data_IF_973292546622
#
_entry.id   IF_973292546622
#
_cell.length_a   1.000
_cell.length_b   1.000
_cell.length_c   1.000
_cell.angle_alpha   90.00
_cell.angle_beta   90.00
_cell.angle_gamma   90.00
#
_symmetry.space_group_name_H-M   'P 1'
#
loop_
_entity.id
_entity.type
_entity.pdbx_description
1 polymer ?
#
# COMPACT_ATOMS: atom_id res chain seq x y z
N UNK A 1 -2.20 19.51 38.05
CA UNK A 1 -1.19 17.51 37.39
C UNK A 1 -1.94 17.41 36.21
N UNK A 2 -0.71 17.99 34.84
CA UNK A 2 -0.70 17.68 33.79
C UNK A 2 0.28 18.11 32.49
N UNK A 3 1.27 17.05 33.14
CA UNK A 3 2.56 16.56 32.83
C UNK A 3 2.97 15.56 32.99
N UNK A 4 2.87 14.80 32.16
CA UNK A 4 3.05 13.38 31.79
C UNK A 4 3.25 12.43 30.56
N UNK A 5 2.24 12.81 29.41
CA UNK A 5 1.73 12.56 28.31
C UNK A 5 3.05 12.74 27.10
N UNK A 6 4.27 13.52 27.04
CA UNK A 6 4.65 13.87 25.84
C UNK A 6 6.10 13.27 26.15
N UNK A 7 6.61 12.95 27.65
CA UNK A 7 7.81 12.06 27.67
C UNK A 7 7.90 10.53 27.09
N UNK A 8 6.76 9.90 27.07
CA UNK A 8 6.84 8.81 26.64
C UNK A 8 7.28 8.56 25.03
N UNK A 9 7.09 9.25 24.17
CA UNK A 9 7.07 9.40 22.91
C UNK A 9 8.61 9.93 22.25
N UNK A 10 9.28 10.45 22.77
CA UNK A 10 10.47 10.89 22.74
C UNK A 10 11.49 9.53 22.88
N UNK A 11 11.16 8.51 23.87
CA UNK A 11 12.27 7.50 23.68
C UNK A 11 12.07 6.13 22.86
N UNK A 12 10.53 6.18 22.51
CA UNK A 12 10.14 4.85 21.86
C UNK A 12 10.75 4.96 20.20
N UNK A 13 10.97 6.27 19.79
CA UNK A 13 11.08 6.94 18.26
C UNK A 13 12.46 6.03 17.90
N UNK A 14 13.47 6.99 18.29
CA UNK A 14 14.88 6.12 18.51
C UNK A 14 15.13 4.75 18.58
N UNK A 15 14.33 3.90 19.48
CA UNK A 15 14.01 2.65 19.23
C UNK A 15 13.41 2.25 18.27
N UNK A 16 12.52 2.71 17.47
CA UNK A 16 11.71 2.21 16.21
C UNK A 16 12.62 2.35 15.73
N UNK A 17 13.18 3.62 14.46
CA UNK A 17 14.79 3.80 14.01
C UNK A 17 15.85 3.02 13.84
N UNK A 18 16.36 2.66 15.42
CA UNK A 18 16.95 1.35 15.25
C UNK A 18 16.87 0.32 15.09
N UNK A 19 15.58 -0.36 15.46
CA UNK A 19 14.71 -0.92 15.49
C UNK A 19 14.51 -1.70 13.67
N UNK A 20 14.33 -0.19 13.00
CA UNK A 20 13.71 -1.15 11.79
C UNK A 20 15.23 -0.91 10.91
N UNK A 21 16.02 -0.22 10.99
CA UNK A 21 17.43 -0.25 10.55
C UNK A 21 17.85 -1.59 10.97
N UNK A 22 18.21 -2.13 12.05
CA UNK A 22 18.62 -3.39 12.23
C UNK A 22 17.84 -4.64 11.84
N UNK A 23 16.38 -4.61 11.86
CA UNK A 23 15.59 -5.32 10.86
C UNK A 23 15.97 -5.92 9.33
N UNK A 24 15.88 -4.04 8.54
CA UNK A 24 16.15 -3.98 7.51
C UNK A 24 17.88 -4.50 7.45
N UNK A 25 18.93 -4.51 8.14
CA UNK A 25 19.99 -5.03 8.11
C UNK A 25 20.36 -6.26 7.95
N UNK A 26 19.38 -6.69 8.33
CA UNK A 26 19.29 -8.41 8.43
C UNK A 26 18.34 -8.98 7.58
N UNK A 27 17.09 -8.72 7.49
CA UNK A 27 16.92 -8.69 5.83
C UNK A 27 17.39 -8.68 4.69
N UNK A 28 17.80 -7.59 4.39
CA UNK A 28 18.87 -7.35 3.22
C UNK A 28 20.00 -8.63 3.44
N UNK A 29 20.98 -8.53 4.66
CA UNK A 29 21.90 -10.14 4.60
C UNK A 29 20.96 -11.00 4.57
N UNK A 30 19.56 -11.32 5.02
CA UNK A 30 19.51 -12.75 4.79
C UNK A 30 18.92 -13.04 3.21
N UNK A 31 18.54 -12.15 2.48
CA UNK A 31 18.37 -11.75 1.20
C UNK A 31 19.52 -12.54 -0.04
N UNK A 32 20.68 -11.16 0.78
CA UNK A 32 22.02 -11.59 0.10
C UNK A 32 22.29 -12.99 0.09
N UNK A 33 22.00 -13.71 1.69
CA UNK A 33 22.78 -15.18 1.68
C UNK A 33 21.68 -16.35 0.74
N UNK A 34 20.57 -15.68 0.69
CA UNK A 34 19.20 -16.41 -0.22
C UNK A 34 20.05 -16.42 -1.57
N UNK A 35 20.17 -14.99 -2.10
CA UNK A 35 20.50 -15.25 -3.64
C UNK A 35 22.09 -15.47 -4.25
N UNK A 36 22.81 -15.96 -2.87
CA UNK A 36 24.35 -16.14 -3.33
C UNK A 36 24.94 -17.22 -2.51
N UNK A 37 24.01 -18.08 -1.76
CA UNK A 37 24.51 -19.25 -1.06
C UNK A 37 23.50 -20.57 -1.13
N UNK A 38 23.89 -21.50 -1.41
CA UNK A 38 22.83 -22.25 -1.77
C UNK A 38 22.49 -23.28 -0.05
N UNK A 39 22.12 -22.86 0.56
CA UNK A 39 22.49 -23.09 2.44
C UNK A 39 21.09 -23.80 2.80
N UNK A 40 19.88 -24.18 1.86
CA UNK A 40 18.60 -24.68 2.01
C UNK A 40 18.51 -25.84 0.96
N UNK A 41 18.19 -27.10 1.61
CA UNK A 41 17.98 -28.68 0.80
C UNK A 41 16.87 -28.42 0.78
N UNK A 42 16.41 -28.51 -0.52
CA UNK A 42 15.27 -28.76 -1.47
C UNK A 42 14.47 -29.97 -1.43
N UNK A 43 13.06 -29.44 -1.07
CA UNK A 43 11.85 -30.33 -0.97
C UNK A 43 11.59 -30.79 -2.63
N UNK A 44 11.29 -32.32 -3.31
CA UNK A 44 11.39 -32.30 -4.74
C UNK A 44 10.19 -33.23 -4.51
N UNK A 45 9.05 -32.23 -5.46
CA UNK A 45 7.79 -32.75 -6.31
C UNK A 45 7.84 -32.28 -7.70
N UNK A 46 7.81 -33.67 -8.12
CA UNK A 46 8.27 -33.80 -9.50
C UNK A 46 7.80 -33.22 -10.88
N UNK A 47 8.01 -32.80 -11.92
CA UNK A 47 7.41 -32.51 -13.28
C UNK A 47 7.93 -33.73 -14.34
N UNK A 48 6.66 -33.91 -15.03
CA UNK A 48 6.66 -35.05 -15.97
C UNK A 48 7.64 -34.61 -17.33
N UNK A 49 8.11 -35.21 -17.62
CA UNK A 49 9.15 -34.54 -19.40
C UNK A 49 8.06 -34.68 -20.38
N UNK A 50 8.05 -34.25 -21.42
CA UNK A 50 7.30 -34.11 -22.73
C UNK A 50 5.34 -33.65 -22.52
N UNK A 51 5.44 -33.12 -21.27
CA UNK A 51 4.29 -31.98 -21.14
C UNK A 51 4.36 -31.27 -22.24
N UNK A 52 3.22 -31.08 -23.09
CA UNK A 52 3.47 -30.12 -24.22
C UNK A 52 2.34 -28.97 -23.87
N UNK A 53 1.91 -28.62 -22.34
CA UNK A 53 1.95 -27.52 -21.87
C UNK A 53 2.91 -26.81 -21.32
N UNK A 54 4.14 -27.29 -20.90
CA UNK A 54 5.13 -26.57 -20.26
C UNK A 54 6.24 -26.06 -21.67
N UNK A 55 6.00 -27.27 -22.84
CA UNK A 55 7.05 -26.97 -24.09
C UNK A 55 6.67 -25.65 -24.86
N UNK A 56 7.81 -24.37 -24.05
CA UNK A 56 7.50 -23.29 -25.22
C UNK A 56 8.34 -22.69 -25.56
N UNK A 57 8.68 -21.58 -26.89
CA UNK A 57 10.11 -21.80 -27.69
C UNK A 57 11.31 -21.06 -26.62
N UNK A 58 12.54 -21.36 -26.26
CA UNK A 58 13.16 -21.11 -25.67
C UNK A 58 13.19 -19.14 -26.05
N UNK A 59 13.26 -18.33 -25.05
CA UNK A 59 13.08 -16.84 -25.52
C UNK A 59 14.07 -15.73 -25.55
N UNK A 60 15.16 -16.55 -25.31
CA UNK A 60 16.69 -16.23 -24.93
C UNK A 60 17.24 -15.94 -23.81
N UNK A 61 18.14 -14.55 -23.96
CA UNK A 61 18.76 -14.34 -22.37
C UNK A 61 18.16 -13.62 -21.72
N UNK A 62 18.23 -13.18 -20.67
CA UNK A 62 17.16 -12.32 -19.53
C UNK A 62 17.59 -10.93 -20.40
N UNK A 63 19.11 -10.60 -20.68
CA UNK A 63 18.85 -9.32 -20.87
C UNK A 63 18.21 -8.83 -22.40
N UNK A 64 17.94 -10.00 -23.14
CA UNK A 64 16.94 -9.29 -24.73
C UNK A 64 15.67 -9.32 -24.34
N UNK A 65 15.12 -9.42 -23.25
CA UNK A 65 13.46 -9.27 -22.72
C UNK A 65 13.42 -7.93 -22.89
N UNK A 66 11.97 -7.49 -23.23
CA UNK A 66 11.40 -6.85 -23.73
C UNK A 66 11.76 -5.34 -21.81
N UNK A 67 11.38 -5.81 -21.01
CA UNK A 67 11.91 -5.34 -19.94
C UNK A 67 12.49 -6.26 -18.79
N UNK A 68 14.01 -5.47 -19.03
CA UNK A 68 15.01 -5.92 -18.35
C UNK A 68 14.76 -6.69 -16.80
N UNK A 69 15.29 -7.29 -16.14
CA UNK A 69 15.21 -7.43 -14.55
C UNK A 69 16.12 -6.20 -13.99
N UNK A 70 16.93 -5.19 -14.61
CA UNK A 70 17.57 -4.60 -13.92
C UNK A 70 17.03 -3.04 -13.82
N UNK A 71 16.15 -2.25 -14.99
CA UNK A 71 15.34 -1.58 -15.43
C UNK A 71 14.41 -1.72 -14.38
N UNK A 72 13.62 -2.73 -14.40
CA UNK A 72 12.02 -3.61 -13.68
C UNK A 72 13.15 -3.06 -12.15
N UNK A 73 13.72 -3.87 -11.32
CA UNK A 73 14.11 -3.69 -10.30
C UNK A 73 14.63 -1.96 -9.70
N UNK A 74 14.82 -1.69 -10.55
CA UNK A 74 15.68 0.54 -10.29
C UNK A 74 14.17 0.84 -10.43
N UNK A 75 13.30 0.71 -11.19
CA UNK A 75 11.63 1.41 -11.31
C UNK A 75 10.91 1.11 -10.39
N UNK A 76 10.99 -0.09 -10.07
CA UNK A 76 10.03 -0.68 -8.75
C UNK A 76 10.73 -0.44 -7.37
N UNK A 77 11.71 0.17 -6.93
CA UNK A 77 12.60 0.42 -6.11
C UNK A 77 12.73 2.19 -6.43
N UNK A 78 12.84 2.95 -7.33
CA UNK A 78 12.90 4.26 -7.21
C UNK A 78 11.80 5.07 -7.29
N UNK A 79 10.83 4.34 -8.08
CA UNK A 79 9.46 5.52 -8.46
C UNK A 79 8.59 5.25 -6.85
N UNK A 80 8.72 4.77 -6.32
CA UNK A 80 7.99 4.39 -4.62
C UNK A 80 8.45 5.52 -4.00
N UNK A 81 9.72 5.37 -3.99
CA UNK A 81 10.43 6.25 -3.10
C UNK A 81 11.00 7.06 -3.56
N UNK A 82 10.50 8.27 -5.03
CA UNK A 82 10.68 9.36 -5.02
C UNK A 82 9.04 9.91 -4.61
N UNK A 83 8.19 9.42 -4.94
CA UNK A 83 6.65 9.85 -4.95
C UNK A 83 6.86 10.08 -3.70
N UNK A 84 7.15 9.15 -2.57
CA UNK A 84 7.05 9.43 -0.95
C UNK A 84 8.03 10.40 -0.91
N UNK A 85 9.13 10.33 -1.12
CA UNK A 85 10.10 11.54 -0.86
C UNK A 85 9.26 13.01 -1.22
N UNK A 86 8.59 13.38 -2.76
CA UNK A 86 7.95 14.43 -3.10
C UNK A 86 6.85 14.70 -3.08
N UNK A 87 5.83 13.79 -2.21
CA UNK A 87 4.52 13.85 -1.38
C UNK A 87 4.73 14.29 0.34
N UNK A 88 5.54 13.88 0.90
CA UNK A 88 5.92 14.42 2.19
C UNK A 88 6.52 15.79 1.88
N UNK A 89 7.15 16.29 1.00
CA UNK A 89 8.22 17.48 1.06
C UNK A 89 7.05 18.13 0.50
N UNK A 90 6.19 17.99 -0.60
CA UNK A 90 5.00 18.90 -0.95
C UNK A 90 4.60 18.83 0.28
N UNK A 91 3.91 18.12 1.36
CA UNK A 91 3.12 18.42 2.25
C UNK A 91 3.27 19.13 3.44
N UNK A 92 4.77 19.13 3.35
CA UNK A 92 5.86 19.78 4.05
C UNK A 92 5.69 20.86 3.79
N UNK A 93 5.86 21.49 2.60
CA UNK A 93 6.24 22.79 2.04
C UNK A 93 4.42 23.33 1.98
N UNK A 94 3.66 22.78 1.46
CA UNK A 94 2.10 23.45 2.03
C UNK A 94 1.84 23.42 3.17
N UNK A 95 2.20 22.48 4.32
CA UNK A 95 1.84 23.13 5.41
C UNK A 95 2.66 23.74 5.90
N UNK A 96 3.61 24.21 5.96
CA UNK A 96 5.04 25.11 6.21
C UNK A 96 4.09 26.67 5.64
N UNK A 97 3.71 26.17 4.31
CA UNK A 97 2.69 27.45 3.55
C UNK A 97 1.63 28.35 4.28
N UNK A 98 0.76 27.20 4.87
CA UNK A 98 -0.75 27.54 5.53
C UNK A 98 -0.39 27.99 6.59
N UNK A 99 0.47 27.59 7.84
CA UNK A 99 1.25 27.81 8.87
C UNK A 99 1.86 29.02 8.39
N UNK A 100 2.35 29.39 7.93
CA UNK A 100 3.51 30.72 7.82
C UNK A 100 2.21 31.68 7.19
N UNK A 101 1.25 31.63 6.85
CA UNK A 101 -0.52 32.17 6.06
C UNK A 101 -1.18 32.48 7.61
N UNK A 102 -0.61 31.98 8.76
CA UNK A 102 -1.16 31.60 9.30
C UNK A 102 -0.62 32.49 11.03
N UNK A 103 0.85 32.52 10.38
CA UNK A 103 2.10 32.67 11.58
C UNK A 103 2.55 33.95 11.44
N UNK A 104 1.66 34.74 10.55
CA UNK A 104 2.25 36.09 10.41
C UNK A 104 1.71 37.10 11.60
N UNK A 105 0.90 36.45 12.36
CA UNK A 105 0.90 36.41 13.98
C UNK A 105 1.22 36.28 15.27
N UNK A 106 2.48 35.71 14.99
CA UNK A 106 3.50 34.91 16.16
C UNK A 106 4.17 34.26 16.31
N UNK A 107 5.76 34.87 15.93
CA UNK A 107 6.94 33.97 16.09
C UNK A 107 7.17 33.16 17.19
N UNK A 108 7.60 32.34 17.19
CA UNK A 108 7.87 31.21 18.19
C UNK A 108 9.16 30.58 17.97
N UNK A 109 10.06 30.93 18.65
CA UNK A 109 11.57 30.50 19.10
C UNK A 109 11.40 28.85 18.68
N UNK A 110 12.60 28.22 18.15
CA UNK A 110 12.59 26.59 18.18
C UNK A 110 14.18 26.51 19.03
N UNK A 111 14.13 25.80 19.86
CA UNK A 111 15.44 25.15 20.54
C UNK A 111 15.68 23.39 20.66
N UNK A 112 16.97 23.31 20.46
CA UNK A 112 18.24 22.28 21.01
C UNK A 112 17.97 20.87 21.09
N UNK A 113 18.39 20.19 20.62
CA UNK A 113 19.50 18.63 20.77
C UNK A 113 18.75 17.02 20.81
N UNK A 114 17.78 17.01 19.87
CA UNK A 114 17.44 15.73 19.16
C UNK A 114 16.77 16.15 17.96
N UNK A 115 16.35 17.03 17.60
CA UNK A 115 14.84 17.51 17.15
C UNK A 115 15.22 16.79 15.37
N UNK A 116 15.23 15.83 14.97
CA UNK A 116 15.09 15.54 13.72
C UNK A 116 13.53 16.00 13.36
N UNK A 117 13.66 16.55 12.24
CA UNK A 117 12.57 17.67 11.58
C UNK A 117 11.35 16.56 11.59
N UNK A 118 9.78 16.56 11.83
CA UNK A 118 9.08 15.79 11.66
C UNK A 118 8.70 15.31 9.63
N UNK A 119 9.36 16.16 9.26
CA UNK A 119 9.41 15.84 7.71
C UNK A 119 10.53 14.63 7.32
N UNK A 120 11.59 14.74 8.02
CA UNK A 120 12.40 13.57 7.99
C UNK A 120 12.02 12.41 8.53
N UNK A 121 11.70 12.48 9.78
CA UNK A 121 10.61 11.45 10.22
C UNK A 121 9.81 10.42 9.46
N UNK A 122 8.81 11.08 9.03
CA UNK A 122 7.67 10.54 7.93
C UNK A 122 8.90 10.09 6.63
N UNK A 123 9.82 10.50 5.96
CA UNK A 123 10.41 10.01 5.35
C UNK A 123 11.23 8.62 5.52
N UNK A 124 11.57 9.00 6.69
CA UNK A 124 12.39 7.66 6.97
C UNK A 124 11.44 6.09 7.11
N UNK A 125 10.16 7.06 7.76
CA UNK A 125 9.26 5.76 8.32
C UNK A 125 8.30 5.19 7.00
N UNK A 126 8.26 5.77 5.95
CA UNK A 126 7.36 5.31 4.70
C UNK A 126 8.27 4.35 4.04
N UNK A 127 9.60 5.26 3.83
CA UNK A 127 10.47 4.59 2.96
C UNK A 127 11.04 3.67 3.47
N UNK A 128 11.43 3.29 5.03
CA UNK A 128 11.77 2.08 5.96
C UNK A 128 11.04 0.77 5.49
N UNK A 129 9.61 1.51 5.77
CA UNK A 129 8.53 -0.11 5.80
C UNK A 129 8.64 -0.11 4.71
N UNK A 130 8.35 0.58 3.10
CA UNK A 130 8.37 0.32 1.80
C UNK A 130 9.82 -0.50 1.52
N UNK A 131 10.67 -0.21 1.45
CA UNK A 131 12.57 -0.66 1.58
C UNK A 131 12.06 -2.41 2.25
N UNK A 132 11.72 -2.52 3.47
CA UNK A 132 11.42 -3.64 4.43
C UNK A 132 10.37 -5.14 3.49
N UNK A 133 9.22 -4.34 3.02
CA UNK A 133 8.71 -5.33 2.41
C UNK A 133 9.09 -5.47 1.15
N UNK A 134 9.91 -4.58 0.38
CA UNK A 134 10.52 -4.85 -1.15
C UNK A 134 11.06 -6.48 -0.68
N UNK A 135 12.44 -6.22 0.25
CA UNK A 135 13.08 -7.28 0.73
C UNK A 135 12.70 -8.64 1.36
N UNK A 136 11.51 -8.12 1.96
CA UNK A 136 10.11 -9.38 2.58
C UNK A 136 9.72 -9.98 1.42
N UNK A 137 9.42 -9.57 0.53
CA UNK A 137 9.04 -9.97 -1.00
C UNK A 137 9.92 -11.32 -1.91
N UNK A 138 11.18 -9.96 -1.70
CA UNK A 138 12.28 -11.03 -2.22
C UNK A 138 12.62 -12.42 -1.66
N UNK A 139 12.71 -12.39 -0.31
CA UNK A 139 12.76 -13.52 0.23
C UNK A 139 12.02 -14.39 -0.01
N UNK A 140 10.41 -14.24 0.21
CA UNK A 140 9.30 -14.97 0.59
C UNK A 140 9.52 -15.41 -1.25
N UNK A 141 9.63 -15.03 -2.08
CA UNK A 141 10.24 -15.60 -3.66
C UNK A 141 11.06 -16.11 -3.39
N UNK A 142 12.18 -15.96 -2.95
CA UNK A 142 13.77 -16.92 -3.03
C UNK A 142 13.19 -17.75 -2.26
N UNK A 143 12.43 -17.69 -1.36
CA UNK A 143 12.91 -19.42 -0.47
C UNK A 143 11.42 -20.01 -1.42
N UNK A 144 10.19 -19.87 -1.85
CA UNK A 144 9.28 -20.48 -2.52
C UNK A 144 9.90 -20.89 -3.70
N UNK A 145 10.95 -20.26 -4.19
CA UNK A 145 11.95 -21.09 -5.75
C UNK A 145 13.17 -22.43 -5.03
N UNK A 146 13.07 -21.86 -4.02
CA UNK A 146 14.26 -23.02 -3.32
C UNK A 146 13.45 -23.92 -2.65
N UNK A 147 12.34 -24.18 -2.68
CA UNK A 147 11.46 -25.21 -2.11
C UNK A 147 11.00 -25.87 -3.37
N UNK A 148 10.95 -25.54 -4.55
CA UNK A 148 10.41 -26.33 -5.70
C UNK A 148 11.37 -26.86 -6.78
N UNK A 149 12.32 -27.66 -6.34
CA UNK A 149 13.44 -27.94 -7.22
C UNK A 149 13.30 -29.53 -7.75
N UNK A 150 13.50 -29.56 -8.78
CA UNK A 150 13.10 -31.21 -8.82
C UNK A 150 14.07 -31.39 -9.88
N UNK A 151 14.59 -33.10 -9.20
CA UNK A 151 15.36 -34.00 -10.33
C UNK A 151 15.35 -34.44 -11.49
N UNK A 152 16.90 -33.90 -12.46
CA UNK A 152 17.51 -34.45 -13.22
C UNK A 152 16.83 -35.74 -14.72
N UNK A 153 15.48 -34.59 -14.92
CA UNK A 153 15.16 -35.21 -16.22
C UNK A 153 15.24 -34.24 -17.40
N UNK A 154 15.57 -33.17 -17.25
CA UNK A 154 15.88 -32.34 -18.02
C UNK A 154 17.64 -32.38 -18.57
N UNK A 155 17.92 -32.60 -20.32
CA UNK A 155 18.98 -32.75 -20.75
C UNK A 155 20.03 -31.45 -20.94
N UNK A 156 19.07 -30.17 -21.30
CA UNK A 156 19.40 -29.01 -21.61
C UNK A 156 20.86 -28.64 -20.64
N UNK A 157 21.14 -27.03 -21.02
CA UNK A 157 21.92 -26.63 -19.53
C UNK A 157 21.91 -26.25 -18.76
N UNK A 158 22.49 -26.59 -17.80
CA UNK A 158 22.40 -26.77 -16.40
C UNK A 158 22.12 -25.38 -16.03
N UNK A 159 22.77 -24.34 -16.37
CA UNK A 159 22.16 -23.16 -15.97
C UNK A 159 21.09 -22.60 -16.06
N UNK A 160 20.78 -22.85 -17.14
CA UNK A 160 19.67 -22.80 -18.05
C UNK A 160 18.53 -23.53 -17.37
N UNK A 161 18.47 -24.60 -17.07
CA UNK A 161 17.60 -25.56 -16.27
C UNK A 161 17.42 -25.50 -14.95
N UNK A 162 18.39 -24.80 -14.27
CA UNK A 162 18.06 -24.12 -13.06
C UNK A 162 17.01 -23.05 -12.97
N UNK A 163 17.86 -21.88 -13.83
CA UNK A 163 17.17 -20.67 -13.67
C UNK A 163 15.39 -21.26 -14.38
N UNK A 164 15.47 -21.87 -14.59
CA UNK A 164 13.79 -22.11 -15.14
C UNK A 164 13.22 -23.10 -14.31
N UNK A 165 13.91 -23.54 -13.50
CA UNK A 165 13.45 -24.54 -12.11
C UNK A 165 13.15 -24.25 -11.08
N UNK A 166 13.66 -22.35 -11.16
CA UNK A 166 13.40 -20.97 -9.96
C UNK A 166 12.31 -20.07 -10.71
N UNK A 167 10.90 -20.70 -11.50
CA UNK A 167 10.41 -19.70 -12.09
C UNK A 167 8.88 -19.46 -11.19
N UNK A 168 8.85 -20.17 -10.52
CA UNK A 168 8.01 -20.22 -9.31
C UNK A 168 8.27 -19.99 -7.86
N UNK A 169 7.23 -18.73 -7.16
CA UNK A 169 6.49 -17.43 -7.76
C UNK A 169 7.34 -16.80 -9.08
N UNK A 170 6.53 -16.28 -9.44
CA UNK A 170 7.29 -14.78 -10.59
C UNK A 170 7.60 -13.75 -9.20
N UNK A 171 9.28 -13.49 -9.82
CA UNK A 171 9.60 -12.45 -9.01
C UNK A 171 9.40 -11.33 -9.31
N UNK A 172 9.21 -11.20 -10.59
CA UNK A 172 8.88 -9.56 -11.06
C UNK A 172 7.62 -9.23 -10.77
N UNK A 173 6.23 -10.20 -10.80
CA UNK A 173 5.57 -9.92 -10.42
C UNK A 173 5.11 -9.40 -9.15
N UNK A 174 5.30 -10.80 -8.45
CA UNK A 174 5.61 -10.03 -7.02
C UNK A 174 5.88 -8.85 -6.64
N UNK A 175 7.35 -8.14 -7.53
CA UNK A 175 7.66 -7.08 -6.82
C UNK A 175 7.08 -5.89 -7.61
N UNK A 176 6.59 -6.21 -8.37
CA UNK A 176 6.04 -4.74 -9.37
C UNK A 176 4.73 -4.71 -8.67
N UNK A 177 4.04 -5.77 -8.60
CA UNK A 177 2.43 -5.65 -7.53
C UNK A 177 2.71 -5.05 -6.16
N UNK A 178 3.81 -5.16 -5.39
CA UNK A 178 4.28 -5.36 -3.81
C UNK A 178 3.88 -3.27 -3.93
N UNK A 179 4.89 -2.91 -4.95
CA UNK A 179 5.24 -1.44 -5.18
C UNK A 179 4.42 -0.69 -5.76
N UNK A 180 3.14 -1.03 -6.67
CA UNK A 180 1.93 -0.50 -7.09
C UNK A 180 0.85 -0.73 -6.14
N UNK A 181 0.80 -1.85 -5.05
CA UNK A 181 -0.28 -1.94 -4.11
C UNK A 181 0.28 -0.68 -3.14
N UNK A 182 1.38 -0.76 -2.47
CA UNK A 182 2.15 0.24 -1.25
C UNK A 182 2.25 1.77 -1.66
N UNK A 183 2.43 1.89 -2.69
CA UNK A 183 2.18 3.26 -3.57
C UNK A 183 0.70 4.07 -3.68
N UNK A 184 -0.30 2.75 -3.90
CA UNK A 184 -1.47 3.32 -3.84
C UNK A 184 -2.21 3.34 -2.43
N UNK A 185 -1.69 2.80 -1.45
CA UNK A 185 -2.32 2.84 -0.32
C UNK A 185 -1.69 4.23 0.15
N UNK A 186 -0.39 4.53 -0.34
CA UNK A 186 0.32 5.89 -0.39
C UNK A 186 -0.13 6.95 -0.57
N UNK A 187 -0.85 7.10 -1.94
CA UNK A 187 -1.63 8.30 -2.61
C UNK A 187 -2.84 7.80 -2.01
N UNK A 188 -3.60 7.17 -1.75
CA UNK A 188 -4.70 7.30 -1.11
C UNK A 188 -5.05 8.08 -0.42
N UNK A 189 -3.84 7.50 0.90
CA UNK A 189 -3.81 8.47 2.23
C UNK A 189 -3.24 9.93 2.04
N UNK A 190 -2.05 10.29 1.28
CA UNK A 190 -1.86 11.82 1.19
C UNK A 190 -2.55 12.70 0.44
N UNK A 191 -3.48 12.28 -0.70
CA UNK A 191 -4.22 12.80 -1.18
C UNK A 191 -6.01 13.32 -0.52
N UNK A 192 -6.14 14.19 0.71
CA UNK A 192 -6.63 14.19 1.25
C UNK A 192 -7.94 15.56 0.35
N UNK A 193 -7.71 16.03 -0.50
CA UNK A 193 -8.41 17.59 -1.06
C UNK A 193 -9.58 17.15 -1.44
N UNK A 194 -10.41 17.92 -1.37
CA UNK A 194 -11.89 17.97 -2.07
C UNK A 194 -11.60 17.71 -3.84
N UNK A 195 -10.92 19.28 -4.50
CA UNK A 195 -10.59 19.31 -5.67
C UNK A 195 -10.00 18.41 -6.70
N UNK A 196 -9.33 17.49 -6.30
CA UNK A 196 -9.10 16.21 -7.24
C UNK A 196 -10.15 14.99 -7.04
N UNK A 197 -11.10 15.05 -7.62
CA UNK A 197 -12.10 14.05 -7.47
C UNK A 197 -11.61 12.63 -8.50
N UNK A 198 -11.11 13.27 -9.73
CA UNK A 198 -10.21 12.17 -10.57
C UNK A 198 -8.78 11.53 -10.40
N UNK A 199 -7.80 12.66 -9.69
CA UNK A 199 -6.41 12.24 -10.28
C UNK A 199 -5.94 11.46 -9.07
N UNK A 200 -7.18 10.94 -8.26
CA UNK A 200 -6.42 9.56 -6.92
C UNK A 200 -7.08 8.18 -7.82
N UNK A 201 -8.63 8.36 -8.24
CA UNK A 201 -8.52 7.09 -8.96
C UNK A 201 -7.70 6.81 -10.08
N UNK A 202 -7.34 7.73 -11.15
CA UNK A 202 -5.99 7.46 -11.98
C UNK A 202 -5.21 7.18 -11.60
N UNK A 203 -4.27 7.67 -10.63
CA UNK A 203 -2.92 7.57 -9.75
C UNK A 203 -2.92 5.75 -9.69
N UNK A 204 -3.61 5.95 -8.39
CA UNK A 204 -4.16 4.29 -8.51
C UNK A 204 -4.27 2.98 -9.32
N UNK A 205 -5.35 3.40 -10.11
CA UNK A 205 -5.39 2.53 -11.55
C UNK A 205 -4.14 2.40 -12.62
N UNK A 206 -3.30 3.74 -12.73
CA UNK A 206 -1.88 3.64 -13.58
C UNK A 206 -0.72 2.73 -12.67
N UNK A 207 -1.25 3.42 -11.34
CA UNK A 207 0.09 2.16 -11.09
C UNK A 207 -0.17 0.54 -11.14
N UNK A 208 -1.32 0.47 -10.45
CA UNK A 208 -1.77 -1.11 -10.40
C UNK A 208 -1.65 -1.68 -12.07
N UNK A 209 -2.10 -0.58 -13.17
CA UNK A 209 -2.33 -1.39 -14.28
C UNK A 209 -0.51 -1.85 -14.89
N UNK A 210 0.25 -0.88 -14.26
CA UNK A 210 1.85 -0.96 -14.52
C UNK A 210 2.23 -1.96 -13.94
N UNK A 211 1.81 -2.55 -12.69
CA UNK A 211 2.49 -3.66 -12.25
C UNK A 211 1.37 -5.17 -13.10
N UNK A 212 0.78 -5.03 -13.48
CA UNK A 212 -0.39 -5.94 -14.40
C UNK A 212 0.21 -6.32 -15.40
N UNK A 213 0.71 -5.43 -16.27
CA UNK A 213 1.34 -5.41 -17.56
C UNK A 213 2.55 -6.13 -17.19
N UNK A 214 3.27 -5.76 -16.10
CA UNK A 214 4.65 -6.30 -15.94
C UNK A 214 4.93 -7.90 -15.81
N UNK A 215 3.44 -8.45 -15.23
CA UNK A 215 3.14 -9.57 -15.24
C UNK A 215 2.48 -10.32 -16.53
N UNK A 216 1.89 -9.55 -17.20
CA UNK A 216 1.54 -10.22 -18.23
C UNK A 216 2.75 -9.99 -19.55
N UNK A 217 3.44 -9.25 -19.73
CA UNK A 217 5.13 -9.08 -20.19
C UNK A 217 5.94 -10.45 -19.73
N UNK A 218 5.56 -10.88 -18.86
CA UNK A 218 6.46 -12.45 -18.56
C UNK A 218 5.55 -13.39 -18.96
N UNK A 219 4.21 -13.38 -18.82
CA UNK A 219 3.60 -14.42 -19.81
C UNK A 219 3.89 -14.54 -21.20
N UNK A 220 3.72 -13.05 -21.90
CA UNK A 220 4.26 -12.89 -23.80
C UNK A 220 4.98 -13.17 -23.76
N UNK A 221 6.70 -13.34 -22.89
CA UNK A 221 7.71 -13.66 -23.34
C UNK A 221 7.58 -14.97 -23.08
N UNK A 222 6.92 -15.86 -22.81
CA UNK A 222 7.28 -17.01 -21.88
C UNK A 222 8.57 -17.62 -21.29
N UNK A 223 8.39 -16.60 -20.11
CA UNK A 223 9.53 -16.60 -18.88
C UNK A 223 8.60 -17.01 -17.91
N UNK A 224 7.35 -16.98 -17.69
CA UNK A 224 6.80 -17.41 -16.68
C UNK A 224 5.42 -18.18 -17.18
N UNK A 225 5.24 -19.26 -16.12
CA UNK A 225 3.53 -19.17 -16.57
C UNK A 225 2.81 -18.51 -15.65
N UNK A 226 1.09 -18.49 -16.57
CA UNK A 226 0.14 -17.80 -15.55
C UNK A 226 -0.21 -17.75 -14.43
N UNK A 227 0.19 -19.17 -13.84
CA UNK A 227 0.36 -19.95 -12.45
C UNK A 227 1.12 -18.95 -11.48
N UNK A 228 2.19 -19.11 -11.95
CA UNK A 228 3.79 -18.02 -11.28
C UNK A 228 3.22 -16.81 -11.54
N UNK A 229 2.71 -16.16 -12.41
CA UNK A 229 2.73 -14.70 -11.94
C UNK A 229 1.55 -14.51 -11.31
N UNK A 230 0.10 -15.08 -11.16
CA UNK A 230 -0.80 -15.35 -10.07
C UNK A 230 -0.05 -15.43 -8.86
N UNK A 231 0.51 -16.53 -8.48
CA UNK A 231 1.51 -16.51 -7.33
C UNK A 231 1.58 -15.50 -6.72
N UNK A 232 2.61 -14.53 -7.96
CA UNK A 232 3.95 -13.68 -7.52
C UNK A 232 2.73 -12.85 -6.99
N UNK A 233 1.46 -12.25 -7.94
CA UNK A 233 0.67 -10.89 -7.66
C UNK A 233 -0.10 -10.91 -6.21
N UNK A 234 -0.46 -12.47 -5.70
CA UNK A 234 -1.17 -13.08 -4.26
C UNK A 234 0.02 -12.59 -3.64
N UNK A 235 1.34 -13.25 -3.49
CA UNK A 235 2.32 -13.04 -2.49
C UNK A 235 2.53 -11.05 -2.08
N UNK A 236 2.43 -10.58 -3.40
CA UNK A 236 3.01 -9.56 -3.23
C UNK A 236 1.90 -8.62 -2.76
N UNK A 237 0.91 -8.60 -3.16
CA UNK A 237 -0.25 -7.99 -2.45
C UNK A 237 -0.25 -8.49 -0.89
N UNK A 238 -0.10 -9.45 -0.41
CA UNK A 238 -0.85 -9.82 0.56
C UNK A 238 0.90 -8.99 1.65
N UNK A 239 1.91 -9.18 1.30
CA UNK A 239 2.55 -8.73 2.06
C UNK A 239 2.29 -7.09 1.81
N UNK A 240 2.07 -6.26 1.05
CA UNK A 240 1.74 -4.77 0.77
C UNK A 240 0.54 -4.50 2.05
N UNK A 241 -0.11 -5.33 1.84
CA UNK A 241 -1.53 -5.15 2.54
C UNK A 241 -0.88 -5.34 4.03
N UNK A 242 -0.32 -6.58 4.35
CA UNK A 242 0.33 -6.62 5.72
C UNK A 242 0.86 -5.45 6.70
N UNK A 243 1.88 -5.12 5.39
CA UNK A 243 2.59 -3.64 5.87
C UNK A 243 2.10 -2.82 6.09
N UNK A 244 0.96 -2.21 5.56
CA UNK A 244 0.38 -1.18 4.79
C UNK A 244 -0.90 -0.86 5.79
N UNK A 245 -1.53 -2.03 6.44
CA UNK A 245 -2.66 -2.11 7.56
C UNK A 245 -1.70 -2.37 8.39
N UNK A 246 -1.39 -3.09 9.21
CA UNK A 246 -0.64 -3.66 10.38
C UNK A 246 0.23 -2.85 10.77
N UNK A 247 1.07 -2.41 9.86
CA UNK A 247 2.86 -2.27 10.49
C UNK A 247 2.32 -0.11 10.50
N UNK A 248 2.15 0.44 9.36
CA UNK A 248 1.91 1.37 9.11
C UNK A 248 0.98 2.61 9.87
N UNK A 249 0.11 1.83 10.72
CA UNK A 249 -1.33 1.75 11.41
C UNK A 249 -1.58 3.45 10.78
N UNK A 250 -1.62 4.18 9.94
CA UNK A 250 -1.98 5.38 9.59
C UNK A 250 -3.15 5.26 9.00
N UNK A 251 -3.79 4.12 8.81
CA UNK A 251 -5.05 3.89 7.59
C UNK A 251 -6.34 3.94 8.75
N UNK A 252 -6.09 3.93 9.79
CA UNK A 252 -7.41 3.62 10.78
C UNK A 252 -8.47 4.49 10.01
N UNK A 253 -9.62 4.00 9.65
CA UNK A 253 -10.63 4.21 8.83
C UNK A 253 -11.17 3.26 7.84
N UNK A 254 -11.99 2.91 7.78
CA UNK A 254 -12.90 2.21 7.10
C UNK A 254 -12.20 0.64 7.09
N UNK A 255 -12.38 -0.40 7.91
CA UNK A 255 -12.62 -1.89 7.88
C UNK A 255 -13.29 -2.76 9.21
N UNK A 256 -13.60 -2.01 9.93
CA UNK A 256 -14.61 -2.59 10.96
C UNK A 256 -16.05 -2.37 11.08
N UNK A 257 -16.67 -2.14 9.83
CA UNK A 257 -18.27 -2.01 9.56
C UNK A 257 -18.58 -2.56 7.94
N UNK A 258 -17.83 -3.77 8.00
CA UNK A 258 -18.80 -4.80 6.93
C UNK A 258 -18.63 -6.26 7.50
N UNK A 259 -18.65 -6.30 9.09
CA UNK A 259 -19.55 -7.53 9.06
C UNK A 259 -20.95 -7.53 9.70
N UNK A 260 -21.90 -7.05 9.49
CA UNK A 260 -23.14 -7.66 9.82
C UNK A 260 -23.87 -7.32 8.23
N UNK A 261 -23.91 -8.86 7.88
CA UNK A 261 -24.82 -9.08 6.76
C UNK A 261 -26.34 -9.86 7.51
N UNK A 262 -27.54 -8.95 7.50
CA UNK A 262 -28.92 -9.40 6.96
C UNK A 262 -29.35 -10.50 8.14
N UNK A 263 -30.35 -10.15 9.31
CA UNK A 263 -31.70 -10.93 9.33
C UNK A 263 -32.45 -9.56 9.08
N UNK A 264 -33.09 -9.97 7.91
CA UNK A 264 -34.33 -9.87 7.85
C UNK A 264 -35.62 -9.69 8.94
N UNK A 265 -35.97 -8.75 9.22
CA UNK A 265 -37.53 -8.67 9.98
C UNK A 265 -38.34 -7.77 9.21
N UNK A 266 -39.45 -7.90 8.56
CA UNK A 266 -40.04 -6.94 8.18
C UNK A 266 -41.29 -6.39 8.92
N UNK A 267 -41.12 -5.45 9.90
CA UNK A 267 -41.93 -5.15 11.17
C UNK A 267 -41.81 -4.10 11.34
N UNK A 268 -42.68 -2.93 11.19
CA UNK A 268 -42.81 -1.03 11.51
C UNK A 268 -41.83 -0.31 10.62
N UNK A 269 -43.43 0.14 9.67
CA UNK A 269 -43.08 1.42 8.77
C UNK A 269 -42.87 2.67 9.76
N UNK A 270 -41.90 3.64 9.82
CA UNK A 270 -42.42 5.13 9.87
C UNK A 270 -42.50 6.32 8.89
N UNK A 271 -43.72 6.62 8.73
CA UNK A 271 -44.37 7.56 7.54
C UNK A 271 -43.13 9.12 7.06
N UNK A 272 -43.00 9.08 6.10
CA UNK A 272 -42.12 10.23 5.60
C UNK A 272 -43.02 11.56 5.96
N UNK A 273 -42.84 12.60 6.85
CA UNK A 273 -42.88 14.07 6.59
C UNK A 273 -41.99 14.83 6.02
N UNK A 274 -42.82 15.47 5.06
CA UNK A 274 -42.54 16.65 4.27
C UNK A 274 -42.78 18.14 4.98
N UNK A 275 -41.35 18.83 4.69
CA UNK A 275 -41.74 20.59 5.29
C UNK A 275 -42.94 21.10 5.13
N UNK A 276 -43.94 21.82 5.56
CA UNK A 276 -44.91 22.36 5.43
C UNK A 276 -44.75 24.01 5.43
N UNK A 277 -44.96 24.12 3.82
CA UNK A 277 -44.83 25.74 3.86
C UNK A 277 -46.13 26.83 4.78
N UNK A 278 -45.83 27.20 5.57
CA UNK A 278 -46.67 28.28 6.08
C UNK A 278 -47.13 29.27 5.45
N UNK A 279 -48.65 29.06 5.30
CA UNK A 279 -49.41 30.34 4.18
C UNK A 279 -49.78 31.63 4.81
N UNK A 280 -49.67 32.81 4.48
CA UNK A 280 -50.29 34.12 5.36
C UNK A 280 -51.27 34.50 5.90
N UNK A 281 -52.17 33.14 5.89
CA UNK A 281 -53.84 33.00 5.97
C UNK A 281 -54.14 33.04 7.72
N UNK A 282 -53.12 32.64 8.67
CA UNK A 282 -53.68 32.85 10.03
C UNK A 282 -53.63 33.70 10.72
N UNK A 283 -52.98 34.70 10.69
CA UNK A 283 -52.73 35.83 11.29
C UNK A 283 -53.25 36.44 11.35
N UNK A 284 -54.79 36.51 10.86
CA UNK A 284 -55.75 37.75 10.86
C UNK A 284 -56.94 37.22 11.71
N UNK A 285 -56.99 36.00 12.07
CA UNK A 285 -57.98 35.75 12.40
C UNK A 285 -57.99 35.76 14.43
N UNK A 286 -56.68 35.55 14.97
CA UNK A 286 -56.36 35.32 15.89
C UNK A 286 -56.12 36.73 16.89
N UNK A 287 -56.37 38.28 16.07
CA UNK A 287 -56.41 39.33 16.69
C UNK A 287 -57.92 40.03 16.79
N UNK A 288 -58.70 39.10 16.78
CA UNK A 288 -60.25 39.81 16.83
C UNK A 288 -61.38 39.14 17.78
N UNK A 289 -60.60 38.01 17.99
CA UNK A 289 -61.15 37.28 20.03
C UNK A 289 -60.70 37.66 21.23
N UNK A 290 -60.11 38.92 21.17
CA UNK A 290 -59.15 39.13 22.95
C UNK A 290 -59.78 40.30 23.02
N UNK A 291 -60.59 41.12 22.18
CA UNK A 291 -61.28 42.57 22.85
C UNK A 291 -62.66 42.46 22.71
N UNK A 292 -63.77 41.59 23.84
CA UNK A 292 -64.74 41.98 23.87
C UNK A 292 -65.10 41.17 25.07
N UNK A 293 -64.65 41.41 26.15
CA UNK A 293 -66.16 40.90 27.72
C UNK A 293 -64.71 40.80 28.92
N UNK A 294 -65.06 42.42 29.21
CA UNK A 294 -65.41 43.09 30.77
C UNK A 294 -65.53 44.48 31.09
N UNK A 295 -67.17 44.57 30.78
CA UNK A 295 -67.30 45.81 31.49
C UNK A 295 -68.35 45.48 32.73
N UNK A 296 -67.83 45.87 33.90
CA UNK A 296 -68.58 45.99 34.55
C UNK A 296 -68.66 47.66 35.29
N UNK A 297 -69.21 48.44 35.20
CA UNK A 297 -69.86 49.03 36.31
C UNK A 297 -71.40 49.39 35.93
#
# INVERSE_FOLDING_TARGET
MASNNTLRSYSIIPCFIFVELVIMSGTVLLAYYMECTDLFSVHVQGFFCNDAELMKPYPGTEESSFVPPLILYCVVAAAPTAVIFIGEVSMYVMKSTREALLVQEKTIVTGDCCYLNPLIRRIIRFIGVFAFGLFATDIFVNAGQVFIINGNICTGNPVVVENARRSFPSKDASLSVYSAVYLTMYITSTIKTKSSRLAKPVLCLGTLCSAFLTGLNRVSEYRNHCSDVVAGFILGSAVALFLGICVVNNFKGVHSAATKQKTEDYRGLPLMTFPRVESPLETLSAQNHSASMTEVT
#
